data_IF_138827597289
#
_entry.id   IF_138827597289
#
_cell.length_a   1.000
_cell.length_b   1.000
_cell.length_c   1.000
_cell.angle_alpha   90.00
_cell.angle_beta   90.00
_cell.angle_gamma   90.00
#
_symmetry.space_group_name_H-M   'P 1'
#
loop_
_entity.id
_entity.type
_entity.pdbx_description
1 polymer ?
#
# COMPACT_ATOMS: atom_id res chain seq x y z
N UNK A 1 11.28 6.02 -19.32
CA UNK A 1 10.20 6.54 -19.71
C UNK A 1 8.86 6.06 -18.97
N UNK A 2 8.75 4.34 -19.25
CA UNK A 2 7.48 4.50 -18.06
C UNK A 2 7.01 5.35 -16.85
N UNK A 3 8.34 5.34 -15.79
CA UNK A 3 8.11 6.30 -15.12
C UNK A 3 7.81 7.68 -15.40
N UNK A 4 7.79 8.03 -16.10
CA UNK A 4 7.45 9.48 -16.60
C UNK A 4 6.01 9.87 -16.78
N UNK A 5 5.62 8.31 -17.81
CA UNK A 5 4.16 8.22 -17.84
C UNK A 5 3.39 7.83 -16.44
N UNK A 6 3.49 7.20 -15.88
CA UNK A 6 3.47 6.51 -14.32
C UNK A 6 2.81 8.23 -13.79
N UNK A 7 4.02 8.75 -13.98
CA UNK A 7 3.88 9.88 -13.04
C UNK A 7 2.92 11.00 -13.74
N UNK A 8 2.56 11.55 -14.67
CA UNK A 8 1.76 12.17 -15.71
C UNK A 8 0.41 11.48 -15.06
N UNK A 9 0.35 10.00 -15.44
CA UNK A 9 -0.96 9.34 -15.28
C UNK A 9 -1.50 9.43 -13.67
N UNK A 10 -0.39 9.48 -12.56
CA UNK A 10 -0.98 9.94 -11.45
C UNK A 10 -1.78 11.47 -11.13
N UNK A 11 -0.84 12.50 -12.06
CA UNK A 11 -1.56 13.75 -11.62
C UNK A 11 -3.11 13.88 -12.55
N UNK A 12 -3.04 13.90 -13.45
CA UNK A 12 -4.18 13.72 -14.47
C UNK A 12 -5.22 12.77 -13.79
N UNK A 13 -5.04 11.51 -13.24
CA UNK A 13 -6.03 10.86 -12.75
C UNK A 13 -6.68 11.02 -11.43
N UNK A 14 -5.24 11.83 -10.58
CA UNK A 14 -6.13 11.65 -9.08
C UNK A 14 -5.64 13.88 -8.88
N UNK A 15 -5.66 13.96 -9.83
CA UNK A 15 -5.38 15.61 -9.46
C UNK A 15 -5.13 16.06 -8.18
N UNK A 16 -3.62 15.50 -8.45
CA UNK A 16 -2.57 15.63 -7.12
C UNK A 16 -1.92 16.86 -7.29
N UNK A 17 -1.40 17.39 -6.45
CA UNK A 17 -0.03 18.25 -6.70
C UNK A 17 1.05 17.71 -7.07
N UNK A 18 2.01 18.34 -7.53
CA UNK A 18 3.52 17.76 -8.45
C UNK A 18 4.16 17.25 -6.83
N UNK A 19 3.95 18.26 -5.58
CA UNK A 19 4.79 17.71 -4.58
C UNK A 19 4.63 16.45 -3.91
N UNK A 20 3.17 16.11 -3.79
CA UNK A 20 2.47 15.05 -3.76
C UNK A 20 2.99 13.94 -4.55
N UNK A 21 2.42 13.82 -5.82
CA UNK A 21 2.83 13.02 -6.38
C UNK A 21 4.27 12.66 -6.65
N UNK A 22 5.14 13.53 -6.39
CA UNK A 22 6.72 13.12 -5.92
C UNK A 22 6.93 12.38 -4.99
N UNK A 23 6.02 12.86 -4.08
CA UNK A 23 6.28 12.22 -2.32
C UNK A 23 5.19 11.03 -2.17
N UNK A 24 4.45 10.35 -3.30
CA UNK A 24 3.59 9.15 -3.24
C UNK A 24 4.76 8.27 -4.08
N UNK A 25 5.72 8.45 -4.90
CA UNK A 25 5.79 7.55 -5.21
C UNK A 25 7.11 7.15 -4.84
N UNK A 26 7.69 8.37 -3.92
CA UNK A 26 8.50 7.90 -3.01
C UNK A 26 7.83 6.59 -2.20
N UNK A 27 6.97 7.27 -1.61
CA UNK A 27 6.05 6.36 -0.13
C UNK A 27 5.64 4.90 -0.96
N UNK A 28 6.02 4.89 -2.28
CA UNK A 28 5.23 3.86 -2.70
C UNK A 28 6.10 2.65 -2.96
N UNK A 29 7.41 3.40 -3.62
CA UNK A 29 8.90 2.92 -2.79
C UNK A 29 9.41 2.02 -2.02
N UNK A 30 9.41 2.76 -0.89
CA UNK A 30 9.69 2.69 0.18
C UNK A 30 8.37 1.77 1.11
N UNK A 31 7.27 1.76 0.59
CA UNK A 31 6.14 0.40 0.94
C UNK A 31 6.85 -0.81 0.38
N UNK A 32 7.04 -0.99 -0.80
CA UNK A 32 7.63 -1.91 -1.40
C UNK A 32 8.84 -2.74 -1.08
N UNK A 33 9.72 -1.72 -0.38
CA UNK A 33 10.84 -2.00 0.30
C UNK A 33 10.67 -2.96 1.79
N UNK A 34 9.33 -1.67 2.47
CA UNK A 34 9.22 -2.69 3.82
C UNK A 34 8.54 -3.81 3.08
N UNK A 35 7.84 -4.28 2.51
CA UNK A 35 7.19 -5.60 2.22
C UNK A 35 8.15 -6.57 1.79
N UNK A 36 9.37 -6.29 1.03
CA UNK A 36 9.97 -7.23 0.76
C UNK A 36 11.17 -7.75 1.81
N UNK A 37 11.36 -6.61 2.86
CA UNK A 37 12.63 -6.93 3.62
C UNK A 37 11.53 -8.09 4.74
N UNK A 38 10.25 -7.80 5.22
CA UNK A 38 9.56 -8.29 5.92
C UNK A 38 9.32 -10.06 5.50
N UNK A 39 9.03 -10.17 4.39
CA UNK A 39 8.88 -11.30 3.71
C UNK A 39 10.12 -12.08 3.63
N UNK A 40 11.33 -11.07 3.16
CA UNK A 40 12.49 -12.00 2.89
C UNK A 40 12.69 -12.14 1.33
N UNK A 41 11.84 -11.64 0.81
CA UNK A 41 11.90 -12.05 -0.69
C UNK A 41 11.74 -10.81 -1.22
N UNK A 42 12.20 -11.01 -2.90
CA UNK A 42 12.40 -9.84 -3.73
C UNK A 42 10.70 -10.37 -4.57
N UNK A 43 10.02 -9.69 -4.71
CA UNK A 43 9.14 -9.25 -5.73
C UNK A 43 9.13 -9.21 -7.02
N UNK A 44 7.99 -9.93 -7.85
CA UNK A 44 8.13 -10.20 -9.41
C UNK A 44 7.51 -9.13 -10.09
N UNK A 45 8.42 -8.11 -10.54
CA UNK A 45 7.73 -6.75 -11.17
C UNK A 45 7.01 -6.54 -12.40
N UNK A 46 7.14 -8.04 -12.45
CA UNK A 46 6.47 -7.88 -13.89
C UNK A 46 5.64 -8.81 -13.73
N UNK A 47 4.83 -9.48 -12.37
CA UNK A 47 3.72 -9.86 -11.94
C UNK A 47 2.14 -9.76 -12.28
N UNK A 48 1.32 -10.46 -12.26
CA UNK A 48 -0.15 -9.30 -12.53
C UNK A 48 -0.17 -8.82 -10.84
N UNK A 49 0.04 -9.53 -9.44
CA UNK A 49 -0.43 -9.30 -7.97
C UNK A 49 0.42 -7.96 -7.92
N UNK A 50 1.61 -8.05 -8.20
CA UNK A 50 3.07 -6.66 -8.14
C UNK A 50 1.88 -5.11 -9.05
N UNK A 51 1.58 -5.75 -10.37
CA UNK A 51 1.00 -4.60 -10.77
C UNK A 51 -0.38 -4.05 -9.70
N UNK A 52 -1.34 -5.03 -9.61
CA UNK A 52 -2.34 -4.72 -8.37
C UNK A 52 -1.97 -4.32 -7.01
N UNK A 53 -0.96 -4.36 -6.63
CA UNK A 53 -0.23 -4.15 -5.61
C UNK A 53 -0.19 -2.59 -5.28
N UNK A 54 0.80 -2.05 -6.83
CA UNK A 54 0.93 -0.59 -7.05
C UNK A 54 0.00 -0.25 -7.37
N UNK A 55 -1.13 -0.60 -8.34
CA UNK A 55 -2.32 0.13 -7.94
C UNK A 55 -3.02 0.54 -6.78
N UNK A 56 -2.95 0.14 -5.94
CA UNK A 56 -3.70 -0.01 -4.67
C UNK A 56 -2.83 0.93 -3.67
N UNK A 57 -1.34 0.87 -4.38
CA UNK A 57 -0.61 1.63 -3.00
C UNK A 57 -1.28 3.12 -4.08
N UNK A 58 -1.26 3.22 -4.78
CA UNK A 58 -1.28 4.65 -5.65
C UNK A 58 -2.42 5.38 -5.32
N UNK A 59 -3.71 4.50 -4.96
CA UNK A 59 -5.12 4.89 -4.55
C UNK A 59 -4.96 5.35 -3.32
N UNK A 60 -4.06 4.16 -2.60
CA UNK A 60 -3.91 4.60 -1.23
C UNK A 60 -3.08 5.78 -0.80
N UNK A 61 -2.71 6.16 -1.45
CA UNK A 61 -1.68 7.62 -1.34
C UNK A 61 -2.29 8.67 -1.68
N UNK A 62 -3.17 8.68 -3.15
CA UNK A 62 -4.39 9.64 -3.16
C UNK A 62 -5.16 9.56 -2.06
N UNK A 63 -5.59 8.99 -1.47
CA UNK A 63 -6.46 9.30 -0.36
C UNK A 63 -5.65 9.24 0.50
N UNK A 64 -4.60 9.30 1.14
CA UNK A 64 -3.92 10.18 2.62
C UNK A 64 -3.48 11.60 1.79
N UNK A 65 -3.08 11.80 0.62
CA UNK A 65 -2.85 12.94 0.61
C UNK A 65 -3.54 14.08 0.43
N UNK A 66 -5.26 13.28 0.18
CA UNK A 66 -6.27 14.49 -0.09
C UNK A 66 -7.23 14.40 1.27
N UNK A 67 -6.40 13.74 1.90
CA UNK A 67 -7.34 13.51 3.79
C UNK A 67 -9.10 13.21 3.49
N UNK A 68 -8.61 11.73 2.65
CA UNK A 68 -9.95 11.04 2.25
C UNK A 68 -9.52 9.28 2.70
N UNK A 69 -8.78 9.01 3.80
CA UNK A 69 -8.51 7.43 3.85
C UNK A 69 -9.61 7.21 4.74
N UNK A 70 -9.72 6.07 4.03
CA UNK A 70 -11.27 4.92 4.73
C UNK A 70 -11.11 4.35 6.01
N UNK A 71 -12.36 4.58 6.62
CA UNK A 71 -12.63 4.63 7.97
C UNK A 71 -13.76 3.83 7.88
N UNK A 72 -13.68 2.83 8.18
CA UNK A 72 -14.82 1.68 8.23
C UNK A 72 -15.27 1.59 9.57
N UNK A 73 -16.47 1.66 9.79
CA UNK A 73 -17.13 0.88 11.19
C UNK A 73 -17.51 -0.71 11.66
N UNK A 74 -17.17 -0.88 10.48
CA UNK A 74 -17.61 -2.26 10.43
C UNK A 74 -16.40 -3.46 11.02
N UNK A 75 -16.01 -2.91 12.43
CA UNK A 75 -15.29 -3.81 13.22
C UNK A 75 -15.09 -5.25 13.08
N UNK A 76 -16.58 -6.01 12.77
CA UNK A 76 -16.41 -7.31 12.92
C UNK A 76 -15.53 -8.05 12.02
N UNK A 77 -16.06 -7.31 10.36
CA UNK A 77 -15.42 -7.79 9.61
C UNK A 77 -13.71 -7.76 9.53
N UNK A 78 -13.70 -6.53 9.89
CA UNK A 78 -12.11 -6.06 9.94
C UNK A 78 -11.02 -7.02 11.10
N UNK A 79 -11.70 -7.47 11.84
CA UNK A 79 -10.80 -8.16 13.03
C UNK A 79 -11.01 -9.66 12.46
N UNK A 80 -12.17 -10.29 11.67
CA UNK A 80 -12.10 -11.47 11.08
C UNK A 80 -10.97 -11.51 10.02
N UNK A 81 -10.79 -10.66 8.84
CA UNK A 81 -9.47 -10.54 8.48
C UNK A 81 -8.48 -10.17 8.83
N UNK A 82 -8.20 -9.36 10.14
CA UNK A 82 -6.94 -9.28 10.77
C UNK A 82 -6.66 -10.89 11.31
N UNK A 83 -7.22 -11.76 11.69
CA UNK A 83 -7.40 -13.06 12.44
C UNK A 83 -7.01 -13.84 11.36
N UNK A 84 -7.05 -13.73 10.13
CA UNK A 84 -7.06 -14.65 8.98
C UNK A 84 -5.30 -14.39 8.35
N UNK A 85 -5.23 -13.41 8.43
CA UNK A 85 -3.80 -13.07 7.90
C UNK A 85 -2.99 -11.93 8.77
N UNK A 86 -2.82 -12.74 10.12
CA UNK A 86 -1.91 -11.69 10.84
C UNK A 86 -0.44 -11.49 10.58
N UNK A 87 0.31 -12.06 10.12
CA UNK A 87 1.52 -12.10 9.53
C UNK A 87 1.75 -10.64 8.49
N UNK A 88 0.46 -10.66 7.95
CA UNK A 88 0.68 -9.71 6.58
C UNK A 88 0.00 -8.26 7.58
N UNK A 89 -1.18 -8.23 8.46
CA UNK A 89 -1.13 -7.37 9.33
C UNK A 89 -0.49 -6.69 9.73
N UNK A 90 0.27 -7.73 10.31
CA UNK A 90 1.64 -6.63 10.76
C UNK A 90 2.60 -5.92 9.92
N UNK A 91 2.75 -6.72 8.93
CA UNK A 91 3.72 -5.96 7.94
C UNK A 91 2.61 -4.44 7.88
N UNK A 92 1.55 -4.45 7.35
CA UNK A 92 0.73 -3.23 7.39
C UNK A 92 1.24 -2.61 8.40
N UNK A 93 0.94 -2.92 9.49
CA UNK A 93 1.50 -1.74 11.23
C UNK A 93 2.60 -0.95 10.72
N UNK A 94 3.12 -1.98 10.05
CA UNK A 94 5.01 -1.29 10.09
C UNK A 94 4.73 -0.37 8.70
N UNK A 95 4.01 -0.73 8.02
CA UNK A 95 3.69 0.70 6.61
C UNK A 95 3.55 1.87 7.60
N UNK A 96 2.28 1.38 8.53
CA UNK A 96 1.87 2.90 9.00
C UNK A 96 2.42 3.36 9.53
N UNK A 97 3.16 2.48 10.50
CA UNK A 97 4.10 3.30 11.55
C UNK A 97 5.28 4.22 10.60
N UNK A 98 5.94 3.83 9.76
CA UNK A 98 6.55 4.15 8.45
C UNK A 98 5.86 5.92 7.82
N UNK A 99 4.85 5.37 7.66
CA UNK A 99 4.00 6.76 6.88
C UNK A 99 3.76 7.71 7.85
N UNK A 100 3.21 7.16 9.11
CA UNK A 100 3.12 8.37 10.50
C UNK A 100 4.24 8.96 10.89
N UNK A 101 5.81 8.36 10.82
CA UNK A 101 6.76 8.88 10.82
C UNK A 101 7.51 10.07 10.13
N UNK A 102 6.95 9.43 8.76
CA UNK A 102 7.90 10.07 7.39
C UNK A 102 6.66 11.41 6.72
N UNK A 103 5.58 11.07 6.93
CA UNK A 103 4.81 12.16 6.56
C UNK A 103 3.67 12.89 7.31
N UNK A 104 3.43 12.04 8.62
CA UNK A 104 2.86 12.58 9.57
C UNK A 104 1.19 12.47 9.36
N UNK A 105 0.64 11.08 8.67
CA UNK A 105 -0.75 10.45 8.43
C UNK A 105 -0.71 9.30 9.40
N UNK A 106 -1.82 9.58 10.28
CA UNK A 106 -2.48 8.07 10.75
C UNK A 106 -3.04 7.45 9.99
N UNK A 107 -3.01 6.24 9.73
CA UNK A 107 -3.77 5.19 8.93
C UNK A 107 -4.80 4.10 9.35
N UNK A 108 -5.83 4.70 9.26
CA UNK A 108 -7.17 3.56 9.79
C UNK A 108 -6.74 2.53 9.63
N UNK A 109 -7.49 1.80 10.69
CA UNK A 109 -7.37 0.19 10.72
C UNK A 109 -7.78 -0.34 9.37
N UNK A 110 -8.77 0.08 8.74
CA UNK A 110 -9.18 -0.04 7.47
C UNK A 110 -8.62 -0.02 6.31
N UNK A 111 -7.51 0.51 6.39
CA UNK A 111 -6.78 0.88 5.20
C UNK A 111 -5.99 0.06 5.31
N UNK A 112 -5.40 -0.40 7.08
CA UNK A 112 -4.13 -1.24 6.97
C UNK A 112 -4.99 -2.87 6.62
N UNK A 113 -5.83 -2.70 6.76
CA UNK A 113 -6.79 -4.36 6.57
C UNK A 113 -6.47 -4.58 4.94
N UNK A 114 -6.98 -3.46 4.17
CA UNK A 114 -6.52 -3.60 2.93
C UNK A 114 -5.16 -3.90 2.17
N UNK A 115 -4.17 -3.12 2.91
CA UNK A 115 -2.77 -3.36 2.45
C UNK A 115 -2.56 -4.78 3.25
N UNK A 116 -3.24 -5.72 4.07
CA UNK A 116 -2.79 -6.89 4.42
C UNK A 116 -3.19 -7.88 3.22
N UNK A 117 -4.12 -7.18 3.20
CA UNK A 117 -5.22 -8.18 1.92
C UNK A 117 -4.05 -8.27 0.60
N UNK A 118 -3.86 -7.36 0.20
CA UNK A 118 -2.01 -7.04 -0.94
C UNK A 118 -1.55 -7.33 -0.62
N UNK A 119 -1.05 -7.73 0.50
CA UNK A 119 0.47 -7.95 1.10
C UNK A 119 0.34 -9.26 0.64
N UNK A 120 -0.23 -10.30 1.37
CA UNK A 120 -1.73 -11.77 0.81
C UNK A 120 -1.16 -12.11 -0.58
N UNK A 121 -1.86 -11.55 -1.22
CA UNK A 121 -1.83 -11.64 -2.75
C UNK A 121 -0.54 -11.60 -3.16
N UNK A 122 0.52 -10.79 -3.13
CA UNK A 122 1.56 -11.18 -3.72
C UNK A 122 2.95 -11.89 -3.22
N UNK A 123 2.23 -12.12 -2.03
CA UNK A 123 3.47 -13.22 -2.06
C UNK A 123 3.63 -14.83 -2.94
N UNK A 124 4.77 -15.13 -2.72
CA UNK A 124 4.75 -16.39 -4.18
C UNK A 124 3.67 -17.56 -3.51
N UNK A 125 3.25 -17.99 -4.31
CA UNK A 125 1.95 -19.27 -4.41
C UNK A 125 3.26 -20.28 -4.29
N UNK A 126 3.42 -21.13 -2.92
CA UNK A 126 3.93 -22.21 -3.05
C UNK A 126 2.97 -23.76 -2.92
N UNK A 127 3.34 -24.27 -3.79
CA UNK A 127 2.73 -25.98 -4.01
C UNK A 127 3.46 -26.60 -3.52
N UNK A 128 3.11 -27.30 -2.57
CA UNK A 128 4.08 -28.75 -1.90
C UNK A 128 3.67 -29.66 -2.64
#
# INVERSE_FOLDING_TARGET
KAASIALHFVIAEYNMGMSDTVNATTMIRECISIVEKELGIKLDELGLHYSRFITHLKFFAQRMFAGELLDNQDQEFLDMIINKYPKEYDISEKISQFVQSKYGYDIPKEEKVYLAVYIKRIQPHIEI
#
